data_IF_420359278587
#
_entry.id   IF_420359278587
#
_cell.length_a   1.000
_cell.length_b   1.000
_cell.length_c   1.000
_cell.angle_alpha   90.00
_cell.angle_beta   90.00
_cell.angle_gamma   90.00
#
_symmetry.space_group_name_H-M   'P 1'
#
loop_
_entity.id
_entity.type
_entity.pdbx_description
1 polymer ?
#
# COMPACT_ATOMS: atom_id res chain seq x y z
N UNK A 1 9.26 -56.26 -41.65
CA UNK A 1 8.54 -56.76 -40.55
C UNK A 1 9.49 -56.05 -39.38
N UNK A 2 8.95 -55.01 -38.67
CA UNK A 2 9.38 -54.03 -37.89
C UNK A 2 10.44 -52.94 -37.69
N UNK A 3 9.76 -51.49 -38.41
CA UNK A 3 9.46 -50.73 -37.80
C UNK A 3 10.99 -49.93 -36.00
N UNK A 4 10.90 -48.70 -36.26
CA UNK A 4 11.59 -47.57 -35.70
C UNK A 4 13.35 -47.84 -35.10
N UNK A 5 13.62 -46.75 -35.32
CA UNK A 5 13.78 -45.41 -34.71
C UNK A 5 14.23 -44.08 -35.39
N UNK A 6 13.21 -43.39 -35.94
CA UNK A 6 13.28 -41.51 -36.30
C UNK A 6 13.26 -41.31 -35.24
N UNK A 7 13.73 -40.64 -34.49
CA UNK A 7 13.98 -39.70 -33.53
C UNK A 7 15.26 -38.92 -33.31
N UNK A 8 14.93 -37.90 -33.76
CA UNK A 8 15.75 -36.15 -34.17
C UNK A 8 14.66 -35.44 -35.03
N UNK A 9 13.66 -34.90 -34.72
CA UNK A 9 13.71 -33.52 -35.51
C UNK A 9 13.85 -32.50 -34.74
N UNK A 10 14.74 -31.83 -35.33
CA UNK A 10 15.50 -30.36 -34.82
C UNK A 10 14.49 -29.21 -34.62
N UNK A 11 14.13 -28.91 -33.88
CA UNK A 11 13.80 -27.64 -33.43
C UNK A 11 14.96 -26.26 -33.97
N UNK A 12 14.76 -25.94 -35.38
CA UNK A 12 15.65 -25.04 -35.72
C UNK A 12 14.84 -24.35 -37.00
N UNK A 13 13.90 -23.45 -36.23
CA UNK A 13 13.70 -22.47 -37.33
C UNK A 13 14.36 -21.07 -37.01
N UNK A 14 15.67 -21.07 -38.08
CA UNK A 14 15.92 -19.55 -38.10
C UNK A 14 15.09 -18.72 -39.12
N UNK A 15 15.08 -17.66 -38.25
CA UNK A 15 14.65 -15.99 -39.28
C UNK A 15 13.99 -16.40 -40.55
N UNK A 16 12.27 -16.45 -40.77
CA UNK A 16 11.76 -16.39 -41.89
C UNK A 16 10.95 -15.29 -41.58
N UNK A 17 11.11 -14.32 -43.17
CA UNK A 17 10.25 -13.21 -43.29
C UNK A 17 9.24 -12.95 -42.36
N UNK A 18 8.39 -12.34 -42.13
CA UNK A 18 7.36 -12.02 -41.66
C UNK A 18 5.88 -11.56 -42.63
N UNK A 19 5.48 -13.32 -42.87
CA UNK A 19 3.62 -13.84 -43.25
C UNK A 19 3.55 -12.97 -42.03
N UNK A 20 2.52 -11.81 -42.40
CA UNK A 20 1.81 -11.27 -41.49
C UNK A 20 0.20 -11.91 -41.78
N UNK A 21 0.16 -12.57 -40.78
CA UNK A 21 -0.94 -13.31 -39.59
C UNK A 21 -0.97 -13.20 -38.77
N UNK A 22 -2.54 -12.71 -37.67
CA UNK A 22 -1.99 -13.09 -36.10
C UNK A 22 -1.47 -13.91 -35.75
N UNK A 23 -1.30 -13.72 -34.48
CA UNK A 23 -0.49 -15.43 -33.79
C UNK A 23 -1.27 -15.84 -33.11
N UNK A 24 -1.64 -17.20 -33.23
CA UNK A 24 -2.45 -17.51 -32.44
C UNK A 24 -1.95 -19.21 -31.72
N UNK A 25 -2.12 -18.48 -30.39
CA UNK A 25 -1.08 -19.79 -29.41
C UNK A 25 -2.30 -21.12 -28.91
N UNK A 26 -2.17 -22.22 -29.72
CA UNK A 26 -3.06 -23.30 -29.04
C UNK A 26 -2.31 -24.72 -28.54
N UNK A 27 -1.16 -24.34 -28.26
CA UNK A 27 -0.15 -25.36 -27.80
C UNK A 27 0.87 -24.54 -26.61
N UNK A 28 1.53 -25.02 -25.56
CA UNK A 28 2.54 -24.28 -25.08
C UNK A 28 3.69 -23.97 -25.94
N UNK A 29 4.04 -22.47 -25.75
CA UNK A 29 4.87 -22.19 -26.78
C UNK A 29 6.04 -21.75 -26.14
N UNK A 30 7.59 -21.36 -26.29
CA UNK A 30 8.50 -21.08 -25.78
C UNK A 30 9.21 -19.36 -27.00
N UNK A 31 8.92 -18.60 -26.84
CA UNK A 31 9.96 -17.49 -27.60
C UNK A 31 10.94 -16.81 -27.57
N UNK A 32 12.26 -17.02 -27.49
CA UNK A 32 13.69 -16.10 -27.43
C UNK A 32 13.94 -15.55 -29.00
N UNK A 33 14.77 -14.31 -28.38
CA UNK A 33 14.59 -13.38 -29.11
C UNK A 33 13.99 -12.76 -29.60
N UNK A 34 14.65 -11.61 -30.20
CA UNK A 34 13.80 -9.84 -30.25
C UNK A 34 12.53 -10.42 -31.33
N UNK A 35 11.21 -10.61 -30.53
CA UNK A 35 9.96 -10.44 -31.38
C UNK A 35 9.04 -9.02 -31.80
N UNK A 36 8.58 -8.44 -32.81
CA UNK A 36 7.48 -7.57 -33.15
C UNK A 36 6.31 -8.13 -33.72
N UNK A 37 5.36 -8.50 -32.76
CA UNK A 37 4.01 -9.03 -33.39
C UNK A 37 3.28 -7.62 -33.68
N UNK A 38 3.31 -7.39 -35.19
CA UNK A 38 2.37 -6.34 -36.00
C UNK A 38 0.62 -6.92 -36.03
N UNK A 39 0.60 -7.85 -35.46
CA UNK A 39 -0.86 -8.46 -36.05
C UNK A 39 -0.93 -8.33 -34.67
N UNK A 40 -2.36 -9.21 -34.46
CA UNK A 40 -2.88 -9.32 -33.04
C UNK A 40 -2.54 -10.79 -32.65
N UNK A 41 -2.17 -11.30 -31.18
CA UNK A 41 -1.48 -12.15 -30.44
C UNK A 41 -2.98 -12.47 -29.64
N UNK A 42 -3.56 -13.42 -30.28
CA UNK A 42 -4.07 -14.92 -29.12
C UNK A 42 -3.77 -16.19 -28.43
N UNK A 43 -3.84 -16.27 -27.47
CA UNK A 43 -3.43 -17.12 -26.38
C UNK A 43 -4.80 -18.30 -26.09
N UNK A 44 -4.90 -19.14 -26.99
CA UNK A 44 -6.02 -19.92 -26.55
C UNK A 44 -6.16 -20.86 -24.66
N UNK A 45 -7.19 -21.19 -24.83
CA UNK A 45 -7.21 -21.80 -23.30
C UNK A 45 -6.87 -23.25 -23.36
N UNK A 46 -5.95 -23.36 -22.69
CA UNK A 46 -5.01 -24.55 -22.31
C UNK A 46 -3.92 -24.57 -23.15
N UNK A 47 -3.66 -23.56 -23.49
CA UNK A 47 -1.77 -22.95 -24.03
C UNK A 47 -1.63 -21.40 -23.19
N UNK A 48 -0.05 -21.83 -23.39
CA UNK A 48 0.75 -20.90 -22.62
C UNK A 48 1.94 -20.67 -23.85
N UNK A 49 2.00 -19.29 -23.84
CA UNK A 49 3.19 -18.68 -24.10
C UNK A 49 4.19 -18.13 -23.56
N UNK A 50 5.24 -18.40 -23.35
CA UNK A 50 6.22 -17.91 -22.55
C UNK A 50 7.49 -17.22 -23.54
N UNK A 51 8.04 -16.04 -23.25
CA UNK A 51 8.89 -14.85 -23.72
C UNK A 51 9.96 -15.03 -23.06
N UNK A 52 10.85 -15.85 -23.17
CA UNK A 52 12.14 -15.61 -22.19
C UNK A 52 13.00 -14.00 -21.94
N UNK A 53 13.39 -13.90 -21.28
CA UNK A 53 14.49 -12.45 -20.59
C UNK A 53 15.69 -12.53 -22.06
N UNK A 54 16.05 -11.35 -21.75
CA UNK A 54 17.19 -10.66 -22.95
C UNK A 54 16.80 -10.66 -24.08
N UNK A 55 15.58 -10.44 -24.45
CA UNK A 55 15.05 -9.91 -25.40
C UNK A 55 14.13 -9.13 -25.89
N UNK A 56 13.60 -8.15 -26.67
CA UNK A 56 12.67 -7.05 -27.19
C UNK A 56 11.53 -7.74 -27.49
N UNK A 57 10.31 -7.76 -26.65
CA UNK A 57 9.21 -8.04 -27.32
C UNK A 57 8.07 -7.03 -27.52
N UNK A 58 7.69 -6.80 -28.29
CA UNK A 58 6.58 -5.48 -29.22
C UNK A 58 5.19 -5.89 -29.25
N UNK A 59 4.17 -5.92 -28.75
CA UNK A 59 2.79 -6.15 -28.92
C UNK A 59 2.32 -4.56 -29.82
N UNK A 60 2.04 -4.62 -31.52
CA UNK A 60 1.50 -3.00 -32.06
C UNK A 60 0.40 -3.38 -32.09
N UNK A 61 -0.37 -4.54 -31.70
CA UNK A 61 -1.48 -4.86 -32.18
C UNK A 61 -2.20 -5.22 -31.12
N UNK A 62 -3.61 -5.91 -31.08
CA UNK A 62 -4.68 -6.34 -29.53
C UNK A 62 -3.34 -7.58 -29.09
N UNK A 63 -3.95 -8.35 -28.08
CA UNK A 63 -3.52 -8.57 -27.14
C UNK A 63 -4.83 -9.65 -26.33
N UNK A 64 -4.93 -11.07 -26.74
CA UNK A 64 -5.91 -11.58 -25.97
C UNK A 64 -5.02 -12.90 -25.34
N UNK A 65 -5.67 -12.97 -24.57
CA UNK A 65 -4.69 -14.33 -23.47
C UNK A 65 -6.25 -14.71 -22.25
N UNK A 66 -6.29 -16.21 -23.13
CA UNK A 66 -7.62 -16.71 -22.55
C UNK A 66 -6.49 -18.14 -22.13
N UNK A 67 -5.52 -18.22 -22.17
CA UNK A 67 -4.56 -19.27 -21.71
C UNK A 67 -3.38 -18.89 -20.77
N UNK A 68 -1.99 -19.11 -21.02
CA UNK A 68 -1.09 -18.50 -19.92
C UNK A 68 -0.42 -17.23 -20.70
N UNK A 69 -0.12 -15.95 -20.55
CA UNK A 69 1.30 -15.71 -21.15
C UNK A 69 2.26 -15.30 -19.54
N UNK A 70 3.77 -15.40 -20.11
CA UNK A 70 4.66 -15.62 -18.98
C UNK A 70 5.71 -14.69 -19.90
N UNK A 71 5.74 -13.39 -19.60
CA UNK A 71 6.59 -12.37 -19.69
C UNK A 71 7.78 -12.20 -18.82
N UNK A 72 9.41 -12.68 -18.69
CA UNK A 72 10.42 -12.16 -18.06
C UNK A 72 11.11 -11.52 -19.08
N UNK A 73 10.69 -10.42 -18.03
CA UNK A 73 11.77 -8.71 -18.53
C UNK A 73 12.47 -8.44 -17.26
N UNK A 74 13.14 -9.15 -16.79
CA UNK A 74 13.99 -9.27 -15.54
C UNK A 74 15.82 -8.91 -16.37
N UNK A 75 15.79 -9.03 -17.12
CA UNK A 75 17.03 -8.54 -17.83
C UNK A 75 17.32 -7.10 -18.58
N UNK A 76 18.05 -5.93 -18.03
CA UNK A 76 18.22 -5.41 -18.68
C UNK A 76 18.18 -4.57 -19.76
N UNK A 77 19.02 -5.27 -20.57
CA UNK A 77 18.94 -5.21 -22.35
C UNK A 77 17.97 -5.87 -22.72
N UNK A 78 16.57 -6.23 -22.03
CA UNK A 78 15.23 -6.63 -22.21
C UNK A 78 14.38 -5.52 -22.04
N UNK A 79 13.41 -5.56 -23.11
CA UNK A 79 12.18 -4.35 -23.16
C UNK A 79 10.74 -4.87 -23.62
N UNK A 80 10.24 -4.91 -22.91
CA UNK A 80 8.65 -5.04 -23.49
C UNK A 80 7.79 -3.69 -23.99
N UNK A 81 7.16 -3.88 -24.95
CA UNK A 81 6.46 -2.28 -25.25
C UNK A 81 4.76 -3.02 -25.96
N UNK A 82 3.70 -2.40 -25.28
CA UNK A 82 2.94 -2.47 -26.09
C UNK A 82 1.91 -0.87 -26.34
N UNK A 83 1.35 -1.05 -27.74
CA UNK A 83 1.08 0.13 -28.53
C UNK A 83 -0.23 0.61 -27.86
N UNK A 84 0.06 1.90 -27.29
CA UNK A 84 -1.78 2.57 -26.32
C UNK A 84 -2.95 2.56 -27.74
N UNK A 85 -2.60 2.21 -28.72
CA UNK A 85 -4.13 2.37 -29.83
C UNK A 85 -4.38 0.54 -29.70
N UNK A 86 -4.02 -0.26 -28.95
CA UNK A 86 -4.29 -1.60 -28.78
C UNK A 86 -5.22 -1.73 -27.57
N UNK A 87 -5.70 -3.06 -27.66
CA UNK A 87 -6.49 -3.49 -26.34
C UNK A 87 -5.95 -4.88 -26.11
N UNK A 88 -5.89 -4.56 -24.59
CA UNK A 88 -5.67 -6.11 -23.86
C UNK A 88 -6.69 -6.84 -23.16
N UNK A 89 -7.11 -8.03 -23.53
CA UNK A 89 -7.62 -8.47 -22.81
C UNK A 89 -7.27 -10.14 -21.92
N UNK A 90 -7.15 -10.07 -21.05
CA UNK A 90 -7.08 -10.74 -19.55
C UNK A 90 -8.48 -11.56 -19.48
N UNK A 91 -8.66 -13.32 -19.81
CA UNK A 91 -9.55 -14.09 -19.01
C UNK A 91 -8.94 -15.12 -18.34
N UNK A 92 -7.37 -15.76 -18.82
CA UNK A 92 -6.69 -16.20 -18.36
C UNK A 92 -5.24 -16.00 -17.18
N UNK A 93 -4.55 -16.29 -17.38
CA UNK A 93 -3.48 -15.80 -16.81
C UNK A 93 -2.25 -15.09 -17.27
N UNK A 94 -1.80 -14.27 -16.71
CA UNK A 94 -0.68 -13.36 -17.31
C UNK A 94 0.44 -12.90 -16.10
N UNK A 95 1.42 -13.48 -16.46
CA UNK A 95 2.50 -13.50 -15.62
C UNK A 95 3.75 -12.87 -16.50
N UNK A 96 4.24 -11.50 -15.72
CA UNK A 96 4.77 -10.38 -15.72
C UNK A 96 5.95 -10.42 -14.57
N UNK A 97 7.48 -10.98 -15.42
CA UNK A 97 8.28 -10.23 -14.04
C UNK A 97 9.37 -9.19 -14.57
N UNK A 98 9.56 -8.31 -13.64
CA UNK A 98 10.35 -7.06 -14.25
C UNK A 98 11.36 -7.22 -13.06
N UNK A 99 12.75 -6.21 -14.20
CA UNK A 99 13.28 -5.37 -13.37
C UNK A 99 13.84 -4.10 -13.70
N UNK A 100 12.26 -3.41 -14.32
CA UNK A 100 12.47 -1.69 -15.06
C UNK A 100 10.94 -1.17 -14.81
N UNK A 101 10.43 -0.10 -15.08
CA UNK A 101 9.30 0.43 -15.01
C UNK A 101 8.80 -0.57 -16.78
N UNK A 102 7.46 -0.86 -16.18
CA UNK A 102 7.08 -1.09 -17.66
C UNK A 102 5.54 -0.50 -17.77
N UNK A 103 5.08 0.23 -18.78
CA UNK A 103 3.77 1.15 -19.21
C UNK A 103 3.48 0.31 -20.09
N UNK A 104 2.20 -0.64 -19.28
CA UNK A 104 1.39 -0.84 -20.00
C UNK A 104 -0.38 -0.04 -20.44
N UNK A 105 -0.05 0.62 -21.36
CA UNK A 105 -1.21 1.55 -21.75
C UNK A 105 -1.59 0.68 -23.17
N UNK A 106 -3.11 1.03 -22.83
CA UNK A 106 -3.96 0.50 -24.18
C UNK A 106 -5.17 1.73 -24.51
N UNK A 107 -5.77 1.07 -25.72
CA UNK A 107 -7.45 1.87 -25.61
C UNK A 107 -8.22 1.27 -24.78
N UNK A 108 -8.12 0.13 -24.60
CA UNK A 108 -8.90 -1.21 -23.80
C UNK A 108 -8.38 -1.98 -23.19
N UNK A 109 -8.52 -2.01 -21.54
CA UNK A 109 -7.94 -2.78 -20.50
C UNK A 109 -9.30 -3.50 -20.19
N UNK A 110 -8.90 -4.62 -19.98
CA UNK A 110 -10.26 -5.40 -19.49
C UNK A 110 -9.15 -6.92 -19.14
N UNK A 111 -9.43 -7.32 -17.78
CA UNK A 111 -9.09 -8.44 -17.39
C UNK A 111 -10.26 -8.94 -16.14
N UNK A 112 -10.57 -10.51 -16.32
CA UNK A 112 -11.42 -11.14 -15.98
C UNK A 112 -10.83 -12.34 -15.41
N UNK A 113 -9.09 -12.52 -15.48
CA UNK A 113 -8.22 -13.96 -15.66
C UNK A 113 -7.76 -13.54 -14.16
N UNK A 114 -6.03 -13.52 -14.19
CA UNK A 114 -5.47 -13.23 -13.31
C UNK A 114 -4.32 -12.60 -13.52
N UNK A 115 -3.59 -11.59 -13.18
CA UNK A 115 -2.20 -10.52 -13.62
C UNK A 115 -1.54 -10.64 -12.62
N UNK A 116 -0.15 -11.14 -12.79
CA UNK A 116 0.55 -11.60 -11.61
C UNK A 116 2.05 -10.48 -11.76
N UNK A 117 2.46 -9.66 -11.18
CA UNK A 117 3.30 -8.75 -11.45
C UNK A 117 4.63 -9.06 -10.18
N UNK A 118 5.69 -10.03 -11.15
CA UNK A 118 6.80 -10.38 -9.93
C UNK A 118 8.16 -9.53 -10.09
N UNK A 119 8.44 -9.18 -9.00
CA UNK A 119 9.41 -7.75 -8.70
C UNK A 119 10.39 -8.05 -9.23
N UNK A 120 12.09 -7.11 -8.35
CA UNK A 120 12.91 -7.93 -8.71
C UNK A 120 13.62 -7.37 -7.28
N UNK A 121 14.96 -8.43 -6.73
CA UNK A 121 15.30 -7.85 -5.12
C UNK A 121 16.23 -6.34 -5.04
N UNK A 122 16.23 -5.42 -6.52
CA UNK A 122 17.59 -4.39 -6.50
C UNK A 122 16.74 -3.54 -6.62
N UNK A 123 15.47 -3.22 -7.47
CA UNK A 123 15.03 -2.38 -7.46
C UNK A 123 13.32 -2.61 -7.20
N UNK A 124 12.59 -1.26 -6.82
CA UNK A 124 11.39 -1.85 -7.16
C UNK A 124 10.85 -1.07 -8.64
N UNK A 125 10.41 -1.64 -9.72
CA UNK A 125 9.63 -1.69 -10.80
C UNK A 125 8.61 -1.41 -10.70
N UNK A 126 8.18 0.09 -11.32
CA UNK A 126 7.05 0.12 -11.67
C UNK A 126 5.88 -0.26 -12.77
N UNK A 127 4.83 -1.39 -12.67
CA UNK A 127 4.03 -1.42 -13.57
C UNK A 127 2.85 -0.79 -13.93
N UNK A 128 2.82 0.22 -14.63
CA UNK A 128 1.90 1.06 -14.82
C UNK A 128 0.51 0.68 -15.65
N UNK A 129 -0.54 0.45 -15.51
CA UNK A 129 -1.93 0.12 -15.80
C UNK A 129 -2.34 1.40 -16.45
N UNK A 130 -2.82 1.38 -17.85
CA UNK A 130 -3.86 2.46 -18.39
C UNK A 130 -4.95 2.07 -19.15
N UNK A 131 -5.96 1.87 -19.26
CA UNK A 131 -6.81 2.08 -20.24
C UNK A 131 -7.79 3.94 -20.64
N UNK A 132 -7.64 3.86 -22.14
CA UNK A 132 -7.56 5.13 -22.32
C UNK A 132 -9.13 5.51 -22.66
N UNK A 133 -10.23 4.22 -23.53
CA UNK A 133 -11.39 4.13 -23.14
C UNK A 133 -12.08 3.63 -22.39
N UNK A 134 -11.68 2.09 -22.36
CA UNK A 134 -12.19 0.92 -20.78
C UNK A 134 -11.12 0.91 -20.02
N UNK A 135 -11.18 0.80 -18.83
CA UNK A 135 -10.36 0.05 -18.10
C UNK A 135 -11.40 -0.69 -16.89
N UNK A 136 -11.29 -1.60 -16.97
CA UNK A 136 -12.21 -2.18 -16.34
C UNK A 136 -10.84 -3.85 -15.52
N UNK A 137 -11.02 -4.23 -14.19
CA UNK A 137 -10.67 -5.20 -13.95
C UNK A 137 -11.76 -6.32 -12.74
N UNK A 138 -12.24 -7.25 -13.79
CA UNK A 138 -13.09 -7.90 -12.52
C UNK A 138 -12.76 -9.16 -12.36
N UNK A 139 -11.12 -9.20 -12.35
CA UNK A 139 -10.36 -10.23 -12.29
C UNK A 139 -9.58 -9.81 -10.75
N UNK A 140 -8.12 -10.71 -10.77
CA UNK A 140 -7.13 -10.76 -9.90
C UNK A 140 -5.68 -9.86 -10.41
N UNK A 141 -5.57 -8.70 -9.70
CA UNK A 141 -4.23 -7.99 -9.95
C UNK A 141 -3.27 -8.38 -9.08
N UNK A 142 -2.58 -8.84 -8.56
CA UNK A 142 -1.64 -9.25 -8.00
C UNK A 142 0.03 -9.31 -8.26
N UNK A 143 0.13 -8.57 -6.83
CA UNK A 143 1.68 -7.86 -6.88
C UNK A 143 2.56 -8.08 -5.45
N UNK A 144 3.01 -9.48 -5.64
CA UNK A 144 4.15 -10.40 -4.75
C UNK A 144 3.89 -12.06 -4.02
N UNK A 145 2.61 -11.85 -4.62
CA UNK A 145 1.87 -13.37 -4.36
C UNK A 145 3.22 -14.32 -4.63
N UNK A 146 3.26 -14.45 -6.00
CA UNK A 146 4.54 -14.98 -6.98
C UNK A 146 6.13 -14.70 -6.91
N UNK A 147 6.47 -13.23 -5.47
CA UNK A 147 8.05 -13.17 -5.20
C UNK A 147 8.45 -14.51 -4.65
N UNK A 148 9.75 -14.29 -5.16
CA UNK A 148 10.99 -15.27 -4.65
C UNK A 148 11.45 -14.49 -3.75
N UNK A 149 12.10 -14.47 -2.40
CA UNK A 149 13.25 -14.11 -1.83
C UNK A 149 12.65 -12.51 -0.95
N UNK A 150 13.30 -11.40 -1.55
CA UNK A 150 13.47 -10.09 -1.42
C UNK A 150 12.97 -9.40 -2.45
N UNK A 151 12.50 -9.80 -3.24
CA UNK A 151 11.81 -9.08 -4.93
C UNK A 151 10.86 -8.57 -4.16
N UNK A 152 10.60 -6.98 -4.53
CA UNK A 152 9.64 -6.29 -5.04
C UNK A 152 9.28 -5.36 -5.92
N UNK A 153 8.29 -4.91 -6.37
CA UNK A 153 7.45 -4.50 -7.14
C UNK A 153 6.44 -3.40 -6.78
N UNK A 154 5.80 -2.40 -7.90
CA UNK A 154 5.02 -1.48 -8.17
C UNK A 154 3.80 -1.60 -9.11
N UNK A 155 2.70 -1.95 -8.21
CA UNK A 155 1.52 -1.45 -9.76
C UNK A 155 1.05 -0.04 -8.93
N UNK A 156 0.51 0.59 -10.73
CA UNK A 156 0.04 2.10 -10.57
C UNK A 156 -0.92 1.66 -11.77
N UNK A 157 -2.23 2.55 -11.08
CA UNK A 157 -3.27 2.33 -11.68
C UNK A 157 -3.29 4.06 -12.68
N UNK A 158 -3.61 4.10 -14.07
CA UNK A 158 -3.70 5.51 -14.43
C UNK A 158 -2.64 6.35 -14.63
N UNK A 159 -2.44 7.74 -14.61
CA UNK A 159 -1.70 8.56 -15.18
C UNK A 159 -1.79 9.42 -13.88
N UNK A 160 -0.47 10.08 -13.27
CA UNK A 160 -0.76 10.85 -12.57
C UNK A 160 -0.77 12.74 -13.71
N UNK A 161 -0.39 12.81 -14.73
CA UNK A 161 -0.84 13.88 -15.59
C UNK A 161 -1.89 14.29 -16.02
N UNK A 162 -2.94 13.44 -16.56
CA UNK A 162 -3.65 13.75 -16.84
C UNK A 162 -5.57 13.15 -16.12
N UNK A 163 -5.80 14.40 -15.20
CA UNK A 163 -7.23 14.17 -14.79
C UNK A 163 -8.56 13.70 -15.60
N UNK A 164 -8.15 13.66 -16.86
CA UNK A 164 -9.31 13.55 -17.80
C UNK A 164 -9.50 11.87 -18.21
N UNK A 165 -8.73 11.41 -17.70
CA UNK A 165 -8.83 9.71 -18.26
C UNK A 165 -9.78 9.08 -17.71
N UNK A 166 -10.06 7.75 -18.57
CA UNK A 166 -10.92 6.89 -18.21
C UNK A 166 -10.68 6.18 -16.48
N UNK A 167 -11.57 6.49 -16.01
CA UNK A 167 -11.44 5.81 -14.16
C UNK A 167 -11.45 3.97 -14.40
N UNK A 168 -10.68 3.99 -13.59
CA UNK A 168 -10.15 2.18 -13.32
C UNK A 168 -11.35 1.78 -12.65
N UNK A 169 -12.38 0.79 -13.41
CA UNK A 169 -13.34 0.13 -12.45
C UNK A 169 -12.59 -1.00 -11.74
N UNK A 170 -12.99 -1.49 -10.50
CA UNK A 170 -11.66 -2.43 -10.05
C UNK A 170 -13.35 -2.95 -9.64
N UNK A 171 -13.79 -3.87 -9.71
CA UNK A 171 -15.15 -4.83 -9.55
C UNK A 171 -14.08 -6.30 -9.03
N UNK A 172 -13.20 -6.66 -9.08
CA UNK A 172 -12.24 -7.57 -8.95
C UNK A 172 -11.20 -7.49 -7.77
N UNK A 173 -10.60 -7.85 -7.49
CA UNK A 173 -9.46 -8.02 -6.60
C UNK A 173 -7.79 -7.26 -7.02
N UNK A 174 -7.15 -6.38 -5.74
CA UNK A 174 -6.17 -6.43 -6.00
C UNK A 174 -5.10 -6.71 -5.39
N UNK A 175 -4.37 -7.28 -5.15
CA UNK A 175 -3.35 -7.96 -4.23
C UNK A 175 -1.88 -7.37 -4.16
N UNK A 176 -1.77 -6.76 -3.06
CA UNK A 176 -0.38 -6.45 -2.96
C UNK A 176 0.34 -6.98 -1.67
N UNK A 177 1.57 -7.41 -1.90
CA UNK A 177 1.85 -8.71 -0.36
C UNK A 177 3.53 -8.48 -0.41
N UNK A 178 3.91 -7.84 0.67
CA UNK A 178 5.91 -8.42 1.34
C UNK A 178 5.79 -9.26 2.09
N UNK A 179 7.08 -9.36 1.13
CA UNK A 179 7.54 -10.88 2.67
C UNK A 179 8.32 -10.52 3.42
N UNK A 180 8.47 -9.34 4.00
CA UNK A 180 9.65 -9.20 4.72
C UNK A 180 8.63 -8.03 5.44
N UNK A 181 9.30 -7.39 6.92
CA UNK A 181 9.07 -6.58 7.79
C UNK A 181 8.60 -5.36 7.34
N UNK A 182 7.87 -4.86 6.91
CA UNK A 182 7.51 -3.52 6.67
C UNK A 182 7.52 -2.35 7.52
N UNK A 183 6.84 -2.82 8.56
CA UNK A 183 6.98 -1.59 9.30
C UNK A 183 7.52 -1.93 10.42
N UNK A 184 8.60 -1.33 11.37
CA UNK A 184 9.16 -1.17 12.70
C UNK A 184 9.34 0.22 13.45
N UNK A 185 7.98 0.25 14.65
CA UNK A 185 7.72 1.49 15.39
C UNK A 185 7.49 2.40 14.16
N UNK A 186 8.19 3.90 14.19
CA UNK A 186 7.92 4.56 12.87
C UNK A 186 8.68 4.80 12.11
N UNK A 187 9.41 3.70 11.59
CA UNK A 187 10.09 3.74 10.05
C UNK A 187 9.15 2.48 9.47
N UNK A 188 9.23 3.37 8.44
CA UNK A 188 8.12 2.04 6.94
C UNK A 188 9.74 2.01 6.07
N UNK A 189 9.63 1.04 5.70
CA UNK A 189 10.51 0.38 4.65
C UNK A 189 9.98 0.04 3.69
N UNK A 190 9.75 1.01 2.69
CA UNK A 190 9.52 1.54 1.49
C UNK A 190 9.94 -0.15 0.32
N UNK A 191 10.73 -0.35 0.17
CA UNK A 191 11.91 -1.31 -0.24
C UNK A 191 11.58 -2.65 0.17
N UNK A 192 11.17 -2.88 1.68
CA UNK A 192 11.07 -3.92 1.98
C UNK A 192 9.66 -4.77 1.99
N UNK A 193 8.53 -4.20 0.81
CA UNK A 193 7.30 -3.96 0.57
C UNK A 193 6.87 -3.81 -0.45
N UNK A 194 6.15 -4.81 -1.70
CA UNK A 194 5.14 -3.97 -2.52
C UNK A 194 4.63 -3.21 -2.63
N UNK A 195 4.19 -2.51 -3.61
CA UNK A 195 3.20 -0.99 -3.70
C UNK A 195 1.82 -1.26 -4.60
N UNK A 196 0.91 -0.55 -4.10
CA UNK A 196 -0.12 0.05 -5.26
C UNK A 196 -0.23 1.52 -5.12
N UNK A 197 -0.74 1.62 -5.96
CA UNK A 197 -0.78 3.23 -6.02
C UNK A 197 -1.88 3.55 -7.52
N UNK A 198 -2.60 4.45 -7.32
CA UNK A 198 -4.06 5.32 -7.88
C UNK A 198 -3.55 6.35 -8.31
N UNK A 199 -3.42 6.60 -9.70
CA UNK A 199 -2.56 7.93 -9.90
C UNK A 199 -3.64 8.99 -9.98
N UNK A 200 -4.53 8.49 -10.75
CA UNK A 200 -5.91 9.09 -11.57
C UNK A 200 -6.50 8.42 -13.05
N UNK A 201 -7.54 8.41 -13.14
CA UNK A 201 -8.76 9.31 -11.89
C UNK A 201 -9.61 8.62 -10.65
N UNK A 202 -10.70 8.38 -10.29
CA UNK A 202 -10.66 8.01 -9.24
C UNK A 202 -11.35 7.00 -9.83
N UNK A 203 -11.03 5.89 -8.95
CA UNK A 203 -11.06 4.23 -8.94
C UNK A 203 -12.45 4.16 -8.47
N UNK A 204 -12.87 3.48 -9.47
CA UNK A 204 -14.73 3.02 -8.91
C UNK A 204 -14.93 1.31 -8.60
N UNK A 205 -15.94 1.17 -8.90
CA UNK A 205 -16.05 -0.44 -8.60
C UNK A 205 -16.14 -0.78 -7.22
N UNK A 206 -16.80 -2.22 -7.10
CA UNK A 206 -17.53 -2.77 -5.68
C UNK A 206 -16.20 -3.65 -5.27
N UNK A 207 -15.11 -3.71 -6.15
CA UNK A 207 -14.18 -4.58 -5.93
C UNK A 207 -13.38 -4.59 -4.74
N UNK A 208 -11.75 -5.35 -4.01
CA UNK A 208 -11.38 -5.01 -3.22
C UNK A 208 -9.62 -4.67 -3.49
N UNK A 209 -8.73 -4.06 -2.80
CA UNK A 209 -7.47 -3.67 -2.69
C UNK A 209 -7.16 -4.33 -1.19
N UNK A 210 -6.38 -5.73 -1.21
CA UNK A 210 -5.67 -6.00 0.08
C UNK A 210 -4.63 -5.84 -0.10
N UNK A 211 -3.32 -5.20 0.91
CA UNK A 211 -2.49 -4.63 1.31
C UNK A 211 -1.83 -5.17 2.52
N UNK A 212 -1.18 -6.21 2.22
CA UNK A 212 -0.27 -6.88 2.96
C UNK A 212 1.24 -6.49 3.60
N UNK A 213 1.79 -6.19 4.72
CA UNK A 213 3.45 -5.55 4.73
C UNK A 213 4.01 -4.75 3.46
N UNK A 214 3.25 -3.87 3.07
CA UNK A 214 3.47 -3.39 2.11
C UNK A 214 2.31 -1.95 2.04
N UNK A 215 2.41 -1.00 0.65
CA UNK A 215 1.95 0.16 0.62
C UNK A 215 1.04 0.71 -0.37
N UNK A 216 -0.15 1.56 -0.17
CA UNK A 216 -1.17 2.08 -1.25
C UNK A 216 -1.08 3.48 -0.79
N UNK A 217 -0.65 4.44 -2.26
CA UNK A 217 -0.71 5.32 -2.32
C UNK A 217 -2.07 5.64 -3.51
N UNK A 218 -2.80 6.90 -2.78
CA UNK A 218 -3.73 7.54 -2.96
C UNK A 218 -3.66 8.83 -3.82
N UNK A 219 -3.69 9.13 -5.12
CA UNK A 219 -3.32 10.51 -5.56
C UNK A 219 -4.15 11.34 -5.77
N UNK A 220 -5.41 10.34 -6.49
CA UNK A 220 -6.06 10.89 -7.25
C UNK A 220 -7.42 12.35 -6.62
N UNK A 221 -8.22 13.47 -6.90
CA UNK A 221 -8.92 14.39 -6.42
C UNK A 221 -10.69 13.04 -6.53
N UNK A 222 -11.12 13.19 -4.95
CA UNK A 222 -12.59 12.75 -4.81
C UNK A 222 -12.52 10.87 -5.22
N UNK A 223 -12.59 10.04 -4.00
CA UNK A 223 -13.02 8.86 -4.10
C UNK A 223 -14.11 8.86 -3.08
N UNK A 224 -15.58 9.51 -3.20
CA UNK A 224 -16.64 8.54 -1.96
C UNK A 224 -17.01 7.51 -3.15
N UNK A 225 -16.83 6.38 -2.68
CA UNK A 225 -16.88 4.77 -3.34
C UNK A 225 -16.10 4.29 -4.01
N UNK A 226 -14.98 4.37 -4.10
CA UNK A 226 -13.86 3.85 -4.37
C UNK A 226 -13.85 1.93 -3.74
N UNK A 227 -12.96 0.73 -4.10
CA UNK A 227 -12.35 -0.28 -3.63
C UNK A 227 -12.66 -0.55 -2.30
N UNK A 228 -13.21 -1.64 -1.67
CA UNK A 228 -12.61 -1.67 0.22
C UNK A 228 -11.29 -1.82 0.19
N UNK A 229 -10.73 -1.37 1.06
CA UNK A 229 -9.17 -1.39 1.30
C UNK A 229 -9.27 -2.25 2.48
N UNK A 230 -7.86 -3.09 2.65
CA UNK A 230 -7.75 -3.75 3.12
C UNK A 230 -6.12 -3.97 3.94
N UNK A 231 -5.83 -3.64 4.93
CA UNK A 231 -4.40 -3.23 5.73
C UNK A 231 -4.08 -4.46 6.34
N UNK A 232 -3.17 -5.21 5.99
CA UNK A 232 -2.01 -6.00 7.63
C UNK A 232 -0.74 -5.20 7.60
N UNK A 233 -0.35 -4.29 8.56
CA UNK A 233 0.81 -4.11 8.82
C UNK A 233 1.83 -3.36 7.67
N UNK A 234 0.67 -2.80 7.21
CA UNK A 234 0.52 -1.72 6.01
C UNK A 234 0.71 -0.85 5.85
N UNK A 235 1.22 0.26 5.14
CA UNK A 235 1.12 1.55 5.25
C UNK A 235 0.16 2.40 4.12
N UNK A 236 -0.71 3.48 4.11
CA UNK A 236 -1.96 4.31 3.51
C UNK A 236 -1.01 5.46 3.56
N UNK A 237 -0.67 5.83 2.47
CA UNK A 237 -0.08 7.16 1.81
C UNK A 237 -0.92 8.08 1.23
N UNK A 238 -1.39 8.95 1.55
CA UNK A 238 -2.04 10.48 1.72
C UNK A 238 -1.38 11.59 0.79
N UNK A 239 -2.43 12.01 -0.50
CA UNK A 239 -0.99 13.49 -0.47
C UNK A 239 -1.46 14.42 0.54
N UNK A 240 -0.60 15.50 0.54
CA UNK A 240 -1.35 16.55 1.17
C UNK A 240 -1.88 17.84 0.37
N UNK A 241 -2.74 18.73 0.52
CA UNK A 241 -3.33 19.97 -0.13
C UNK A 241 -4.64 19.00 -0.63
N UNK A 242 -5.08 17.77 0.07
CA UNK A 242 -5.99 16.76 -0.79
C UNK A 242 -7.42 16.34 0.51
N UNK A 243 -8.24 16.37 0.08
CA UNK A 243 -9.42 16.04 1.12
C UNK A 243 -10.40 14.85 0.19
N UNK A 244 -10.16 13.38 1.14
CA UNK A 244 -10.81 12.50 0.53
C UNK A 244 -11.49 11.55 1.78
N UNK A 245 -12.44 11.14 1.14
CA UNK A 245 -13.35 9.84 2.45
C UNK A 245 -12.84 8.42 1.75
N UNK A 246 -12.28 7.82 2.61
CA UNK A 246 -12.14 6.28 2.67
C UNK A 246 -12.65 5.06 3.80
N UNK A 247 -13.01 3.74 3.08
CA UNK A 247 -13.15 3.05 3.87
C UNK A 247 -12.20 1.73 4.23
N UNK A 248 -11.44 1.83 5.42
CA UNK A 248 -10.24 0.84 5.58
C UNK A 248 -10.64 -0.15 6.87
N UNK A 249 -10.66 -1.32 6.17
CA UNK A 249 -10.36 -2.66 6.85
C UNK A 249 -9.01 -3.08 7.75
N UNK A 250 -8.82 -3.41 9.26
CA UNK A 250 -7.48 -3.54 9.19
C UNK A 250 -6.28 -2.54 9.65
N UNK A 251 -7.00 -1.35 10.19
CA UNK A 251 -5.90 0.14 10.83
C UNK A 251 -5.28 -0.71 11.66
N UNK A 252 -5.48 -1.49 12.68
CA UNK A 252 -4.76 -2.22 13.42
C UNK A 252 -3.20 -2.78 13.19
N UNK A 253 -2.19 -2.14 13.76
CA UNK A 253 -0.99 -2.17 13.38
C UNK A 253 -0.45 -1.92 11.93
N UNK A 254 -1.16 -1.16 11.26
CA UNK A 254 -1.33 -0.16 10.13
C UNK A 254 -0.72 1.21 10.41
N UNK A 255 0.07 2.14 9.32
CA UNK A 255 -0.02 3.75 9.72
C UNK A 255 -0.88 4.20 8.42
N UNK A 256 -1.36 5.47 9.12
CA UNK A 256 -1.56 6.40 7.85
C UNK A 256 -0.89 7.76 7.74
N UNK A 257 -0.16 7.63 6.60
CA UNK A 257 0.99 8.99 6.25
C UNK A 257 0.83 9.81 5.43
N UNK A 258 0.67 11.36 5.35
CA UNK A 258 0.54 12.16 4.73
C UNK A 258 2.00 13.13 3.84
N UNK A 259 1.81 12.92 2.67
CA UNK A 259 2.77 13.69 2.01
C UNK A 259 3.25 14.79 2.74
N UNK A 260 4.45 15.58 2.96
CA UNK A 260 4.76 16.69 3.58
C UNK A 260 4.49 17.84 2.61
N UNK A 261 3.73 18.56 2.76
CA UNK A 261 3.91 20.36 2.60
C UNK A 261 4.43 20.78 3.59
N UNK A 262 4.98 22.34 2.70
CA UNK A 262 5.56 23.33 4.17
C UNK A 262 4.78 23.68 4.64
N UNK A 263 3.60 23.87 4.53
CA UNK A 263 2.48 23.98 5.79
C UNK A 263 1.43 22.76 6.71
N UNK A 264 2.24 21.77 6.23
CA UNK A 264 1.33 19.92 6.94
C UNK A 264 2.59 20.12 8.02
N UNK A 265 2.57 20.57 8.87
CA UNK A 265 2.80 20.17 10.27
C UNK A 265 2.65 19.57 11.44
N UNK A 266 3.49 18.26 12.00
CA UNK A 266 2.68 17.44 12.75
C UNK A 266 1.86 18.30 13.75
N UNK A 267 2.05 19.49 14.41
CA UNK A 267 1.23 20.01 15.51
C UNK A 267 -0.08 20.30 14.98
N UNK A 268 -0.38 20.73 13.76
CA UNK A 268 -1.37 21.13 12.96
C UNK A 268 -2.48 20.42 12.49
N UNK A 269 -2.08 18.98 12.89
CA UNK A 269 -2.47 17.89 12.63
C UNK A 269 -3.85 17.66 13.59
N UNK A 270 -4.99 17.76 13.29
CA UNK A 270 -6.56 17.27 14.03
C UNK A 270 -6.65 16.17 13.80
N UNK A 271 -7.03 15.30 14.97
CA UNK A 271 -7.95 14.04 14.71
C UNK A 271 -8.97 13.30 15.53
N UNK A 272 -9.99 12.98 15.65
CA UNK A 272 -10.72 12.63 16.67
C UNK A 272 -11.35 11.27 15.95
N UNK A 273 -11.77 10.82 16.54
CA UNK A 273 -12.48 9.56 16.29
C UNK A 273 -13.88 9.25 16.61
N UNK A 274 -14.69 9.69 15.70
CA UNK A 274 -16.68 9.78 16.26
C UNK A 274 -17.35 8.80 15.03
N UNK A 275 -18.08 7.80 15.75
CA UNK A 275 -18.62 7.05 14.99
C UNK A 275 -18.53 6.60 13.94
N UNK A 276 -17.22 5.65 14.56
CA UNK A 276 -16.03 4.98 13.31
C UNK A 276 -15.43 5.46 12.48
N UNK A 277 -15.81 7.17 12.35
CA UNK A 277 -14.89 7.79 11.28
C UNK A 277 -13.67 8.81 11.90
N UNK A 278 -13.10 8.80 11.53
CA UNK A 278 -11.40 9.19 12.20
C UNK A 278 -11.57 10.71 10.59
N UNK A 279 -11.96 11.41 11.29
CA UNK A 279 -11.28 13.02 10.10
C UNK A 279 -9.82 13.05 10.91
N UNK A 280 -8.82 13.16 9.61
CA UNK A 280 -7.67 13.82 9.97
C UNK A 280 -7.52 14.66 9.00
N UNK A 281 -6.95 15.73 9.58
CA UNK A 281 -7.15 17.66 9.14
C UNK A 281 -5.87 18.11 9.48
N UNK A 282 -5.42 18.40 8.27
CA UNK A 282 -4.32 19.72 7.99
C UNK A 282 -5.27 21.08 7.55
N UNK A 283 -4.66 22.22 8.18
CA UNK A 283 -4.92 23.70 7.54
C UNK A 283 -5.53 23.38 6.15
N UNK A 284 -4.64 22.53 5.11
CA UNK A 284 -5.07 22.68 3.33
C UNK A 284 -5.45 21.18 3.14
N UNK A 285 -5.75 20.16 4.10
CA UNK A 285 -6.10 18.94 3.95
C UNK A 285 -7.28 18.68 4.77
N UNK A 286 -7.94 17.93 4.07
CA UNK A 286 -8.91 16.74 5.13
C UNK A 286 -9.23 15.32 4.42
N UNK A 287 -8.27 14.34 5.44
CA UNK A 287 -9.03 12.83 5.28
C UNK A 287 -9.96 12.58 6.36
N UNK A 288 -11.14 11.94 5.22
CA UNK A 288 -11.91 10.88 6.62
C UNK A 288 -11.82 9.29 6.19
N UNK A 289 -11.38 8.42 7.37
CA UNK A 289 -10.99 7.29 7.64
C UNK A 289 -12.19 6.58 8.20
N UNK A 290 -13.08 6.22 7.35
CA UNK A 290 -14.09 5.05 8.15
C UNK A 290 -13.39 3.51 8.52
N UNK A 291 -13.36 3.50 9.90
CA UNK A 291 -12.92 2.28 10.16
C UNK A 291 -14.31 1.10 10.29
N UNK A 292 -13.68 0.60 9.06
CA UNK A 292 -14.96 -0.70 9.14
C UNK A 292 -14.85 -1.76 9.74
N UNK A 293 -14.04 -2.25 10.47
CA UNK A 293 -14.33 -3.49 11.42
C UNK A 293 -14.40 -2.81 13.00
N UNK A 294 -14.32 -1.69 12.76
CA UNK A 294 -14.50 -1.04 14.47
C UNK A 294 -13.45 -1.05 15.49
N UNK A 295 -12.78 -2.20 15.21
CA UNK A 295 -11.25 -2.00 16.45
C UNK A 295 -10.59 -0.77 16.59
N UNK A 296 -10.78 0.59 15.81
CA UNK A 296 -9.93 1.58 16.34
C UNK A 296 -10.33 2.10 18.02
N UNK A 297 -9.68 2.12 18.42
CA UNK A 297 -10.16 3.19 19.90
C UNK A 297 -9.63 4.38 19.80
N UNK A 298 -10.17 5.84 20.68
CA UNK A 298 -9.62 6.48 20.00
C UNK A 298 -8.49 6.88 20.89
N UNK A 299 -7.88 6.30 22.47
CA UNK A 299 -7.00 5.92 22.97
C UNK A 299 -5.74 5.12 22.09
N UNK A 300 -6.12 4.53 21.09
CA UNK A 300 -5.03 3.66 20.34
C UNK A 300 -4.33 4.59 19.38
N UNK A 301 -4.89 5.77 18.93
CA UNK A 301 -4.69 6.33 18.17
C UNK A 301 -3.38 7.30 18.29
N UNK A 302 -1.93 7.00 17.56
CA UNK A 302 -0.91 7.98 17.93
C UNK A 302 -0.67 8.54 16.74
N UNK A 303 -0.79 9.98 17.14
CA UNK A 303 0.24 11.17 16.47
C UNK A 303 1.33 11.03 16.16
N UNK A 304 2.44 10.89 15.22
CA UNK A 304 3.87 10.41 15.09
C UNK A 304 4.29 11.28 13.83
N UNK A 305 5.90 11.60 13.31
CA UNK A 305 6.15 11.29 12.40
C UNK A 305 7.01 9.97 12.11
N UNK A 306 6.67 9.88 10.88
CA UNK A 306 6.55 8.35 10.45
C UNK A 306 8.25 8.69 9.19
N UNK A 307 9.27 7.74 9.35
CA UNK A 307 10.56 7.66 8.45
C UNK A 307 10.11 6.83 7.54
N UNK A 308 10.07 7.44 5.93
CA UNK A 308 10.07 6.76 5.23
C UNK A 308 11.34 6.44 4.78
N UNK A 309 11.71 5.07 4.82
CA UNK A 309 13.12 4.61 4.08
C UNK A 309 13.03 3.86 3.23
N UNK A 310 13.35 4.54 1.97
CA UNK A 310 13.56 3.65 0.60
C UNK A 310 15.13 3.37 0.48
N UNK A 311 16.42 3.94 1.06
CA UNK A 311 17.25 3.36 1.16
C UNK A 311 18.35 3.59 2.27
N UNK A 312 19.35 3.22 2.91
CA UNK A 312 20.22 3.18 3.78
C UNK A 312 20.16 5.36 3.99
N UNK A 313 20.24 5.52 2.66
CA UNK A 313 20.60 7.29 2.17
C UNK A 313 18.85 7.83 2.40
N UNK A 314 18.21 7.48 1.71
CA UNK A 314 17.16 8.43 2.03
C UNK A 314 15.53 7.90 2.61
N UNK A 315 15.87 9.18 3.62
CA UNK A 315 14.86 9.38 4.14
C UNK A 315 13.66 10.52 3.98
N UNK A 316 12.69 10.04 3.73
CA UNK A 316 11.31 10.89 4.32
C UNK A 316 10.17 10.77 5.30
N UNK A 317 10.20 11.98 5.83
CA UNK A 317 9.44 11.76 7.75
C UNK A 317 8.53 12.55 7.18
N UNK A 318 7.09 11.81 7.34
CA UNK A 318 5.96 12.30 7.46
C UNK A 318 5.10 12.36 8.42
N UNK A 319 4.23 13.29 8.37
CA UNK A 319 3.25 13.22 9.43
C UNK A 319 1.94 11.91 9.96
N UNK A 320 1.89 11.52 10.51
CA UNK A 320 0.98 10.65 10.44
C UNK A 320 0.10 9.84 11.69
N UNK A 321 -0.47 8.92 11.40
CA UNK A 321 -1.25 8.27 12.27
C UNK A 321 -0.93 7.05 12.64
N UNK A 322 -0.51 6.11 13.73
CA UNK A 322 -0.48 4.65 13.89
C UNK A 322 -1.55 4.16 15.00
N UNK A 323 -2.01 3.03 14.99
CA UNK A 323 -3.05 2.41 15.36
C UNK A 323 -2.40 1.36 16.33
N UNK A 324 -2.33 1.73 17.84
CA UNK A 324 -1.78 0.90 18.69
C UNK A 324 -2.93 -0.05 19.41
N UNK A 325 -2.60 -1.18 19.86
CA UNK A 325 -3.87 -2.24 20.86
C UNK A 325 -3.14 -1.22 22.25
N UNK A 326 -1.84 -0.74 22.72
CA UNK A 326 -1.63 -0.19 23.92
C UNK A 326 -1.79 0.92 24.38
N UNK A 327 -2.64 0.98 25.22
CA UNK A 327 -2.50 2.96 25.75
C UNK A 327 -1.44 2.89 26.89
N UNK A 328 -1.17 4.29 26.81
CA UNK A 328 0.23 4.74 27.28
C UNK A 328 -0.05 4.27 28.70
N UNK A 329 1.11 3.63 29.68
CA UNK A 329 0.91 3.60 30.94
C UNK A 329 0.55 4.64 31.64
N UNK A 330 -0.87 4.71 32.38
CA UNK A 330 -0.94 5.74 33.05
C UNK A 330 -0.21 6.25 34.39
N UNK A 331 0.32 7.67 34.10
CA UNK A 331 1.46 8.39 34.93
C UNK A 331 1.25 8.29 36.19
N UNK A 332 2.03 7.33 36.89
CA UNK A 332 2.71 7.48 37.97
C UNK A 332 1.53 8.65 38.83
N UNK A 333 0.83 8.42 39.89
CA UNK A 333 0.52 9.66 40.84
C UNK A 333 1.51 10.53 41.19
N UNK A 334 1.10 11.67 40.75
CA UNK A 334 1.81 12.91 41.51
C UNK A 334 1.53 13.28 42.85
N UNK A 335 2.53 13.49 43.90
CA UNK A 335 2.36 13.80 45.60
C UNK A 335 3.06 14.93 45.51
N UNK A 336 2.57 16.37 45.42
CA UNK A 336 2.79 17.82 46.27
C UNK A 336 2.29 17.49 47.56
N UNK A 337 3.17 18.53 48.04
CA UNK A 337 3.34 18.44 49.90
C UNK A 337 3.76 19.72 50.08
N UNK A 338 2.36 20.67 50.87
CA UNK A 338 2.73 22.20 50.58
C UNK A 338 2.59 22.71 52.08
N UNK A 339 3.43 23.35 52.82
CA UNK A 339 3.29 24.05 54.22
C UNK A 339 2.96 25.15 54.12
N UNK A 340 0.97 25.21 54.42
CA UNK A 340 0.05 26.31 55.11
C UNK A 340 0.24 26.71 56.37
N UNK A 341 1.42 27.52 56.39
CA UNK A 341 1.37 28.34 57.83
C UNK A 341 1.45 26.82 59.09
N UNK A 342 2.02 27.79 60.16
CA UNK A 342 1.81 26.79 61.57
C UNK A 342 1.97 25.08 61.92
N UNK A 343 2.71 24.75 61.66
CA UNK A 343 3.19 23.55 61.02
C UNK A 343 1.61 22.25 60.40
N UNK A 344 1.22 23.02 59.47
CA UNK A 344 0.17 22.28 58.81
C UNK A 344 0.43 22.17 57.05
N UNK A 345 0.68 20.47 57.32
CA UNK A 345 1.28 20.31 56.15
C UNK A 345 -0.69 19.69 54.81
N UNK A 346 -0.34 20.19 53.93
CA UNK A 346 -1.31 19.89 53.25
C UNK A 346 -0.81 18.61 52.02
N UNK A 347 -0.68 17.58 51.45
CA UNK A 347 -0.61 16.24 50.60
C UNK A 347 -1.74 16.61 49.84
N UNK A 348 -1.32 16.74 48.51
CA UNK A 348 -2.37 16.75 46.98
C UNK A 348 -1.85 15.71 46.52
N UNK A 349 -2.46 14.49 46.06
CA UNK A 349 -2.12 13.68 45.40
C UNK A 349 -2.88 13.57 44.03
N UNK A 350 -2.40 13.84 42.79
CA UNK A 350 -2.58 13.93 41.56
C UNK A 350 -2.65 12.78 40.90
N UNK A 351 -3.61 12.02 40.65
CA UNK A 351 -3.70 10.75 39.71
C UNK A 351 -4.36 10.97 38.60
N UNK A 352 -3.35 10.88 37.64
CA UNK A 352 -3.92 10.55 35.95
C UNK A 352 -4.48 9.79 35.39
N UNK A 353 -6.05 9.70 34.71
CA UNK A 353 -6.68 7.98 33.92
C UNK A 353 -6.94 8.97 32.66
N UNK A 354 -6.58 8.58 31.58
CA UNK A 354 -7.38 8.54 30.27
C UNK A 354 -8.68 8.27 30.09
N UNK A 355 -9.98 8.45 29.95
CA UNK A 355 -11.45 7.84 29.78
C UNK A 355 -11.68 8.30 28.37
N UNK A 356 -12.09 7.96 27.54
CA UNK A 356 -12.35 8.46 25.95
C UNK A 356 -13.64 8.97 25.92
N UNK A 357 -13.80 10.29 25.70
CA UNK A 357 -14.72 10.99 26.08
C UNK A 357 -15.19 11.93 24.17
N UNK A 358 -16.44 12.00 23.95
CA UNK A 358 -16.41 12.98 22.42
C UNK A 358 -15.74 12.57 21.40
N UNK A 359 -15.39 11.38 21.25
CA UNK A 359 -14.15 10.59 20.58
C UNK A 359 -12.51 11.19 20.64
N UNK A 360 -12.34 12.01 21.70
CA UNK A 360 -11.24 12.11 22.40
C UNK A 360 -10.52 11.32 23.30
N UNK A 361 -9.11 11.25 23.87
CA UNK A 361 -8.99 10.91 24.81
C UNK A 361 -8.26 11.95 25.88
N UNK A 362 -9.34 12.16 26.94
CA UNK A 362 -9.11 13.37 27.49
C UNK A 362 -8.32 12.76 29.54
N UNK A 363 -7.14 13.15 29.42
CA UNK A 363 -6.43 13.40 30.75
C UNK A 363 -7.67 13.57 31.64
N UNK A 364 -8.09 12.66 33.05
CA UNK A 364 -8.74 13.44 34.35
C UNK A 364 -7.31 13.05 35.46
N UNK A 365 -7.86 14.53 36.10
CA UNK A 365 -6.92 14.84 37.09
C UNK A 365 -7.73 14.30 38.40
N UNK A 366 -7.54 13.67 39.35
CA UNK A 366 -8.45 13.32 40.35
C UNK A 366 -7.05 13.96 41.85
N UNK A 367 -7.46 15.29 42.09
CA UNK A 367 -7.14 15.90 43.39
C UNK A 367 -7.50 14.87 44.83
N UNK A 368 -6.90 14.55 45.54
CA UNK A 368 -7.15 14.17 46.84
C UNK A 368 -6.27 15.28 48.15
N UNK A 369 -6.88 16.13 48.38
CA UNK A 369 -6.21 17.08 49.63
C UNK A 369 -6.17 15.84 51.01
N UNK A 370 -5.21 15.56 51.69
CA UNK A 370 -4.91 15.09 53.01
C UNK A 370 -4.07 16.32 54.01
N UNK A 371 -5.07 17.07 54.89
CA UNK A 371 -4.70 17.83 55.92
C UNK A 371 -4.18 16.99 56.88
N UNK A 372 -2.94 17.49 57.29
CA UNK A 372 -2.25 16.44 58.75
C UNK A 372 -1.51 18.08 59.57
N UNK A 373 -1.40 17.73 60.91
CA UNK A 373 -1.16 18.84 62.10
C UNK A 373 0.23 17.90 62.38
N UNK A 374 1.44 18.74 62.01
CA UNK A 374 3.01 18.07 62.87
C UNK A 374 2.66 18.29 63.87
N UNK A 375 2.24 17.67 64.91
CA UNK A 375 2.29 17.81 66.56
C UNK A 375 3.71 18.13 66.95
N UNK A 376 4.42 19.18 67.18
CA UNK A 376 5.74 19.13 67.76
C UNK A 376 5.97 18.94 68.92
N UNK A 377 5.74 17.84 70.08
CA UNK A 377 6.25 17.62 71.02
C UNK A 377 7.26 18.10 71.57
N UNK A 378 7.30 19.17 71.81
CA UNK A 378 8.41 20.06 72.73
C UNK A 378 8.66 19.23 73.92
N UNK A 379 10.05 17.92 73.84
CA UNK A 379 10.44 17.63 75.11
C UNK A 379 11.43 18.42 75.70
N UNK A 380 10.62 19.21 76.86
CA UNK A 380 11.57 20.20 77.74
C UNK A 380 12.68 18.97 78.27
N UNK A 381 13.50 19.06 77.87
CA UNK A 381 14.37 18.36 79.01
C UNK A 381 14.52 19.24 80.38
N UNK A 382 14.61 18.50 81.18
CA UNK A 382 14.86 18.79 83.00
C UNK A 382 15.91 19.84 83.06
N UNK A 383 15.62 20.26 83.56
CA UNK A 383 16.67 20.91 84.09
C UNK A 383 17.95 20.49 84.89
N UNK A 384 18.81 19.97 85.09
CA UNK A 384 19.59 19.47 85.46
C UNK A 384 20.75 20.61 86.74
N UNK A 385 20.19 20.51 87.94
CA UNK A 385 20.86 21.30 89.45
C UNK A 385 20.29 23.15 89.55
#
# INVERSE_FOLDING_TARGET
MHYHSTGELLLLFASLLKIVAALTVTEDTTLTGDQTFSEAVTIEDGATLTLKEGSVYKFENDLSVHGGLVLDNRNVDGTVSFNRESSLNVTGSFELAVSNDVDMFFTSFYNSGSIYVKGSAVVQPAVTFEGLEVFINDGTIDAGSLDEGPAHSAIAFGDAFDPKKTPFINNGKVVVSGTEKFIEGNVVYLLAGNAVKFLSPPSEGTGSVEVTNSYIGLNARNNPGGPEIQLKDSALYLPANFSTSISVLGLKGSIVAFSLTPTSLLPDMKTTLQDGKLPIGFPDAVATIADIDGTIVPCGIKQDLFTLRATESIYNTNPGISFTDSFPSIPDPVTTTTVVGEGHTVTQTTSYYTEAAGGTCEMKTTVYPTASTLSTRYSAAPSAN
#
